data_IF_286944117094
#
_entry.id   IF_286944117094
#
_cell.length_a   1.000
_cell.length_b   1.000
_cell.length_c   1.000
_cell.angle_alpha   90.00
_cell.angle_beta   90.00
_cell.angle_gamma   90.00
#
_symmetry.space_group_name_H-M   'P 1'
#
loop_
_entity.id
_entity.type
_entity.pdbx_description
1 polymer ?
#
# COMPACT_ATOMS: atom_id res chain seq x y z
N UNK A 1 -17.62 22.57 -4.33
CA UNK A 1 -17.04 23.55 -3.16
C UNK A 1 -15.64 23.65 -3.90
N UNK A 2 -14.86 24.33 -4.39
CA UNK A 2 -13.47 25.01 -4.88
C UNK A 2 -12.14 25.03 -3.11
N UNK A 3 -11.70 24.09 -2.89
CA UNK A 3 -10.75 23.97 -1.45
C UNK A 3 -9.98 25.20 -1.96
N UNK A 4 -9.95 26.00 -1.34
CA UNK A 4 -9.51 27.26 -1.74
C UNK A 4 -8.33 27.14 -0.43
N UNK A 5 -7.03 26.87 -1.06
CA UNK A 5 -5.73 26.99 -0.02
C UNK A 5 -5.66 28.16 0.26
N UNK A 6 -5.19 28.43 1.89
CA UNK A 6 -4.19 29.58 1.79
C UNK A 6 -3.08 29.79 2.11
N UNK A 7 -2.32 29.31 1.30
CA UNK A 7 -1.34 29.50 0.62
C UNK A 7 -0.89 30.80 -0.03
N UNK A 8 -2.47 30.71 -1.07
CA UNK A 8 -2.22 31.63 -2.21
C UNK A 8 -2.84 33.55 -1.13
N UNK A 9 -2.76 33.19 0.03
CA UNK A 9 -3.19 34.62 0.41
C UNK A 9 -1.55 35.12 1.03
N UNK A 10 -0.57 34.58 0.83
CA UNK A 10 0.55 35.48 0.98
C UNK A 10 1.05 35.93 0.36
N UNK A 11 1.98 37.05 -0.11
CA UNK A 11 2.51 38.07 -1.34
C UNK A 11 2.44 36.93 -2.62
N UNK A 12 2.30 37.63 -3.48
CA UNK A 12 2.63 36.74 -5.12
C UNK A 12 3.95 36.60 -5.24
N UNK A 13 4.90 37.35 -5.02
CA UNK A 13 6.50 37.26 -5.48
C UNK A 13 6.75 35.84 -4.55
N UNK A 14 6.46 35.44 -3.26
CA UNK A 14 6.76 34.11 -2.70
C UNK A 14 6.27 32.99 -3.63
N UNK A 15 5.17 32.78 -4.12
CA UNK A 15 4.71 31.78 -4.76
C UNK A 15 5.48 31.34 -5.47
N UNK A 16 5.80 29.63 -4.90
CA UNK A 16 6.75 29.15 -6.06
C UNK A 16 5.79 27.06 -5.57
N UNK A 17 6.78 26.11 -6.74
CA UNK A 17 5.49 24.85 -6.36
C UNK A 17 6.21 24.39 -5.23
N UNK A 18 6.91 24.03 -4.70
CA UNK A 18 7.83 23.82 -3.51
C UNK A 18 7.09 24.19 -2.31
N UNK A 19 6.60 25.22 -2.30
CA UNK A 19 6.34 25.99 -0.71
C UNK A 19 5.33 26.15 -1.12
N UNK A 20 4.24 25.70 -2.28
CA UNK A 20 2.86 25.31 -2.28
C UNK A 20 2.52 23.57 -2.08
N UNK A 21 3.45 23.01 -2.22
CA UNK A 21 3.27 21.82 -1.79
C UNK A 21 3.13 21.38 -0.29
N UNK A 22 4.69 22.10 0.92
CA UNK A 22 5.03 22.48 1.75
C UNK A 22 3.65 22.71 2.70
N UNK A 23 3.25 23.86 2.54
CA UNK A 23 1.99 23.91 2.90
C UNK A 23 1.13 23.43 2.76
N UNK A 24 0.68 22.90 1.55
CA UNK A 24 -0.39 21.36 1.68
C UNK A 24 0.04 20.94 2.58
N UNK A 25 1.22 20.06 2.53
CA UNK A 25 1.53 18.74 3.40
C UNK A 25 1.07 18.93 5.09
N UNK A 26 0.61 20.35 5.52
CA UNK A 26 0.39 21.02 6.80
C UNK A 26 -1.37 20.72 6.88
N UNK A 27 -1.57 20.42 5.32
CA UNK A 27 -3.38 21.05 5.36
C UNK A 27 -4.30 18.92 5.77
N UNK A 28 -4.87 18.94 6.51
CA UNK A 28 -5.68 17.84 7.34
C UNK A 28 -6.43 17.19 5.79
N UNK A 29 -6.64 18.23 4.91
CA UNK A 29 -7.26 17.19 3.82
C UNK A 29 -5.90 17.11 2.66
N UNK A 30 -4.53 16.95 2.62
CA UNK A 30 -3.86 16.75 2.21
C UNK A 30 -3.45 14.70 1.22
N UNK A 31 -3.70 14.90 0.05
CA UNK A 31 -3.93 13.69 -0.23
C UNK A 31 -3.05 12.62 -1.18
N UNK A 32 -1.34 13.07 0.08
CA UNK A 32 -0.71 11.71 -0.42
C UNK A 32 -0.47 11.77 -1.79
N UNK A 33 -0.74 12.27 -3.19
CA UNK A 33 -0.90 11.80 -4.38
C UNK A 33 -0.39 13.09 -4.93
N UNK A 34 0.10 13.03 -5.74
CA UNK A 34 1.15 14.25 -6.78
C UNK A 34 0.24 14.55 -7.90
N UNK A 35 -0.48 13.55 -8.36
CA UNK A 35 -1.94 13.72 -9.03
C UNK A 35 -3.05 14.33 -8.58
N UNK A 36 -3.14 14.67 -7.69
CA UNK A 36 -4.74 15.22 -7.11
C UNK A 36 -4.50 16.50 -6.90
N UNK A 37 -2.82 17.14 -5.97
CA UNK A 37 -2.56 17.42 -5.62
C UNK A 37 -1.87 18.98 -6.51
N UNK A 38 -1.55 18.47 -7.26
CA UNK A 38 -1.20 19.35 -8.72
C UNK A 38 -2.59 19.82 -9.18
N UNK A 39 -3.31 18.71 -9.68
CA UNK A 39 -4.44 19.34 -9.82
C UNK A 39 -5.13 20.24 -9.40
N UNK A 40 -4.96 20.11 -7.90
CA UNK A 40 -5.66 21.59 -7.39
C UNK A 40 -5.06 22.83 -7.19
N UNK A 41 -3.42 22.62 -7.35
CA UNK A 41 -2.52 24.26 -7.62
C UNK A 41 -2.94 24.33 -8.81
N UNK A 42 -3.04 23.53 -10.09
CA UNK A 42 -3.52 23.82 -11.13
C UNK A 42 -4.70 24.98 -11.28
N UNK A 43 -5.40 24.38 -10.87
CA UNK A 43 -6.87 25.01 -10.61
C UNK A 43 -7.41 26.43 -9.86
N UNK A 44 -6.54 26.00 -8.55
CA UNK A 44 -6.14 27.11 -7.72
C UNK A 44 -4.98 28.73 -8.89
N UNK A 45 -4.08 28.30 -9.72
CA UNK A 45 -2.93 29.06 -10.55
C UNK A 45 -4.11 29.67 -11.38
N UNK A 46 -4.91 28.60 -12.33
CA UNK A 46 -6.33 29.36 -13.39
C UNK A 46 -7.13 30.49 -12.66
N UNK A 47 -7.80 30.49 -12.09
CA UNK A 47 -8.64 31.42 -11.08
C UNK A 47 -7.58 32.29 -10.49
N UNK A 48 -6.38 32.60 -10.61
CA UNK A 48 -5.83 33.57 -10.59
C UNK A 48 -4.93 34.14 -11.19
N UNK A 49 -5.59 33.99 -12.72
CA UNK A 49 -4.38 34.22 -13.83
C UNK A 49 -4.12 35.26 -13.93
N UNK A 50 -4.85 36.48 -13.85
CA UNK A 50 -5.08 37.79 -13.72
C UNK A 50 -3.45 38.42 -12.89
N UNK A 51 -3.01 37.80 -12.13
CA UNK A 51 -1.95 37.86 -11.37
C UNK A 51 -0.45 37.25 -11.97
N UNK A 52 0.50 38.01 -12.22
CA UNK A 52 1.65 38.10 -13.12
C UNK A 52 2.02 36.80 -12.30
N UNK A 53 2.55 36.52 -11.62
CA UNK A 53 2.99 35.63 -10.74
C UNK A 53 2.48 34.21 -11.24
N UNK A 54 1.09 34.09 -11.11
CA UNK A 54 0.17 33.04 -11.23
C UNK A 54 0.48 32.24 -12.65
N UNK A 55 -0.07 33.46 -13.09
CA UNK A 55 0.51 33.40 -14.79
C UNK A 55 1.77 32.27 -15.40
N UNK A 56 2.93 33.42 -14.77
CA UNK A 56 3.91 32.61 -14.83
C UNK A 56 4.28 31.14 -14.53
N UNK A 57 3.89 30.67 -13.31
CA UNK A 57 3.39 29.14 -12.69
C UNK A 57 2.66 28.93 -13.57
N UNK A 58 1.72 29.38 -14.34
CA UNK A 58 0.62 28.48 -14.82
C UNK A 58 1.55 27.81 -16.29
N UNK A 59 2.42 28.83 -17.15
CA UNK A 59 2.97 28.62 -18.05
C UNK A 59 3.92 27.71 -17.54
N UNK A 60 4.91 27.44 -16.78
CA UNK A 60 5.68 26.56 -15.81
C UNK A 60 5.40 25.20 -15.38
N UNK A 61 4.07 24.80 -15.78
CA UNK A 61 3.33 24.09 -14.96
C UNK A 61 3.58 22.73 -15.39
N UNK A 62 3.80 22.54 -16.73
CA UNK A 62 3.77 21.39 -17.38
C UNK A 62 5.24 20.85 -17.22
N UNK A 63 5.00 19.45 -16.83
CA UNK A 63 6.08 18.69 -16.03
C UNK A 63 7.03 19.31 -14.93
N UNK A 64 6.27 19.96 -14.10
CA UNK A 64 7.40 20.99 -13.25
C UNK A 64 7.62 20.02 -12.28
N UNK A 65 7.03 18.96 -11.40
CA UNK A 65 7.75 17.59 -10.91
C UNK A 65 9.10 17.67 -11.47
N UNK A 66 9.20 16.87 -12.63
CA UNK A 66 10.28 16.98 -13.61
C UNK A 66 11.55 17.43 -13.64
N UNK A 67 11.24 18.95 -14.15
CA UNK A 67 11.90 19.97 -13.89
C UNK A 67 12.31 21.05 -13.06
N UNK A 68 11.91 20.80 -11.46
CA UNK A 68 12.26 21.06 -10.40
C UNK A 68 12.56 20.02 -9.81
N UNK A 69 13.73 19.81 -9.58
CA UNK A 69 14.76 18.96 -8.63
C UNK A 69 14.03 18.85 -7.22
N UNK A 70 13.79 20.01 -6.68
CA UNK A 70 13.45 20.20 -5.03
C UNK A 70 11.95 19.36 -4.95
N UNK A 71 11.15 19.81 -6.24
CA UNK A 71 9.60 18.93 -6.68
C UNK A 71 9.98 18.13 -6.19
N UNK A 72 10.78 17.28 -7.00
CA UNK A 72 10.93 16.19 -7.50
C UNK A 72 11.00 15.04 -5.97
N UNK A 73 11.90 15.74 -5.12
CA UNK A 73 12.62 15.04 -4.00
C UNK A 73 11.93 15.38 -3.27
N UNK A 74 11.12 16.13 -3.11
CA UNK A 74 9.95 16.24 -1.70
C UNK A 74 8.87 14.91 -2.16
N UNK A 75 8.62 14.94 -3.15
CA UNK A 75 7.18 13.98 -3.60
C UNK A 75 7.47 12.76 -3.54
N UNK A 76 9.00 12.40 -4.10
CA UNK A 76 9.42 10.79 -3.93
C UNK A 76 9.63 10.78 -2.10
N UNK A 77 9.59 11.60 -1.74
CA UNK A 77 9.80 11.79 0.11
C UNK A 77 8.44 10.83 0.44
N UNK A 78 7.41 11.43 -0.05
CA UNK A 78 6.18 11.49 0.31
C UNK A 78 5.52 10.23 -0.22
N UNK A 79 5.54 9.92 -1.09
CA UNK A 79 5.50 8.18 -1.79
C UNK A 79 6.29 7.17 -1.47
N UNK A 80 7.65 7.63 -0.92
CA UNK A 80 8.40 6.26 -0.47
C UNK A 80 7.77 6.20 1.12
N UNK A 81 7.21 7.22 1.68
CA UNK A 81 7.13 7.07 3.23
C UNK A 81 5.64 6.39 3.28
N UNK A 82 4.81 6.78 2.18
CA UNK A 82 3.05 6.21 2.05
C UNK A 82 3.40 4.52 1.66
N UNK A 83 4.51 4.44 0.91
CA UNK A 83 4.94 2.81 0.91
C UNK A 83 4.72 2.18 1.77
N UNK A 84 5.82 2.86 2.18
CA UNK A 84 6.21 2.08 3.84
C UNK A 84 5.20 1.83 4.85
N UNK A 85 4.25 3.31 4.91
CA UNK A 85 3.17 3.04 5.88
C UNK A 85 2.36 1.44 5.13
N UNK A 86 1.76 1.40 4.00
CA UNK A 86 0.76 0.46 3.52
C UNK A 86 1.23 -0.62 3.83
N UNK A 87 3.01 -0.76 2.92
CA UNK A 87 3.39 -1.94 3.75
C UNK A 87 3.61 -2.78 4.85
N UNK A 88 3.85 -1.61 5.69
CA UNK A 88 3.53 -1.78 7.25
C UNK A 88 1.92 -2.66 7.56
N UNK A 89 1.57 -1.54 7.10
CA UNK A 89 -0.41 -2.29 7.42
C UNK A 89 -0.62 -3.78 6.99
N UNK A 90 0.23 -3.70 5.72
CA UNK A 90 -0.43 -5.23 5.15
C UNK A 90 0.36 -6.24 5.94
N UNK A 91 1.72 -6.03 6.49
CA UNK A 91 2.29 -6.86 7.31
C UNK A 91 1.50 -7.45 8.40
N UNK A 92 0.96 -6.38 9.27
CA UNK A 92 0.20 -6.10 10.47
C UNK A 92 -1.08 -6.90 10.07
N UNK A 93 -1.88 -6.79 9.00
CA UNK A 93 -2.88 -7.70 8.89
C UNK A 93 -2.47 -9.21 8.59
N UNK A 94 -1.31 -9.45 7.59
CA UNK A 94 -1.14 -10.54 7.64
C UNK A 94 -0.83 -11.64 9.08
N UNK A 95 0.41 -10.65 9.91
CA UNK A 95 -0.10 -11.65 10.78
C UNK A 95 -1.33 -11.92 11.81
N UNK A 96 -2.04 -11.06 11.93
CA UNK A 96 -3.28 -11.10 12.32
C UNK A 96 -4.00 -12.49 12.33
N UNK A 97 -3.86 -12.84 10.98
CA UNK A 97 -4.59 -13.60 10.05
C UNK A 97 -3.93 -15.02 10.27
N UNK A 98 -2.55 -14.87 10.02
CA UNK A 98 -1.49 -15.94 10.53
C UNK A 98 -1.95 -16.85 12.18
N UNK A 99 -1.66 -15.38 13.08
CA UNK A 99 -2.01 -16.26 14.15
C UNK A 99 -3.61 -16.51 14.72
N UNK A 100 -4.63 -16.37 13.96
CA UNK A 100 -6.27 -16.81 14.18
C UNK A 100 -5.78 -18.17 13.29
N UNK A 101 -5.48 -18.53 12.02
CA UNK A 101 -5.46 -19.52 11.67
C UNK A 101 -4.67 -20.55 12.63
N UNK A 102 -3.19 -20.22 12.95
CA UNK A 102 -2.80 -21.08 13.93
C UNK A 102 -3.65 -21.54 15.50
N UNK A 103 -4.41 -20.38 15.92
CA UNK A 103 -4.73 -20.61 17.18
C UNK A 103 -6.16 -21.86 16.93
N UNK A 104 -6.45 -21.16 15.63
CA UNK A 104 -8.17 -22.47 15.13
C UNK A 104 -7.59 -23.61 15.20
N UNK A 105 -6.33 -23.61 14.23
CA UNK A 105 -5.61 -25.18 14.01
C UNK A 105 -5.15 -26.13 15.47
N UNK A 106 -4.55 -25.52 16.13
CA UNK A 106 -4.36 -25.80 17.57
C UNK A 106 -5.79 -26.22 18.49
N UNK A 107 -6.60 -25.53 18.64
CA UNK A 107 -7.99 -25.69 19.00
C UNK A 107 -8.84 -27.28 18.63
N UNK A 108 -8.51 -27.20 17.24
CA UNK A 108 -9.05 -28.67 16.51
C UNK A 108 -7.97 -29.33 16.64
N UNK A 109 -6.83 -29.17 16.88
CA UNK A 109 -5.84 -30.51 17.46
C UNK A 109 -5.83 -30.81 18.87
N UNK A 110 -6.31 -30.12 19.85
CA UNK A 110 -6.93 -30.58 21.24
C UNK A 110 -8.39 -30.76 21.02
N UNK A 111 -9.64 -30.59 20.64
CA UNK A 111 -10.72 -31.26 20.34
C UNK A 111 -10.75 -32.57 19.98
N UNK A 112 -10.37 -33.05 18.84
CA UNK A 112 -9.72 -33.91 18.50
C UNK A 112 -8.66 -35.32 19.29
N UNK A 113 -8.00 -34.51 19.91
CA UNK A 113 -7.24 -35.19 20.96
C UNK A 113 -7.96 -35.77 21.87
N UNK A 114 -9.13 -34.39 22.58
CA UNK A 114 -9.71 -34.76 23.84
C UNK A 114 -11.37 -35.82 23.26
N UNK A 115 -11.18 -35.94 21.86
CA UNK A 115 -12.39 -36.71 21.39
C UNK A 115 -11.74 -38.29 21.54
N UNK A 116 -10.80 -38.34 20.73
CA UNK A 116 -9.63 -39.97 20.75
C UNK A 116 -9.42 -40.59 22.01
N UNK A 117 -9.06 -39.28 23.38
CA UNK A 117 -9.45 -39.89 25.36
C UNK A 117 -10.93 -40.74 24.97
N UNK A 118 -12.05 -39.39 24.88
CA UNK A 118 -13.13 -39.83 25.47
C UNK A 118 -13.68 -41.76 24.37
N UNK A 119 -13.30 -41.58 23.77
CA UNK A 119 -13.63 -42.76 22.73
C UNK A 119 -13.08 -43.91 23.23
N UNK A 120 -11.73 -43.94 23.49
CA UNK A 120 -10.65 -44.74 24.14
C UNK A 120 -11.03 -45.54 25.81
N UNK A 121 -11.96 -44.52 26.23
CA UNK A 121 -12.33 -44.95 27.77
C UNK A 121 -13.80 -45.54 27.71
N UNK A 122 -14.57 -45.60 26.15
CA UNK A 122 -15.80 -46.33 26.44
C UNK A 122 -16.13 -47.93 26.47
N UNK A 123 -14.88 -48.08 25.89
CA UNK A 123 -14.28 -49.29 25.45
C UNK A 123 -13.27 -50.29 26.72
N UNK A 124 -13.18 -49.54 27.87
CA UNK A 124 -12.54 -50.26 28.97
C UNK A 124 -13.59 -50.06 30.27
N UNK A 125 -13.97 -50.68 30.44
CA UNK A 125 -14.43 -50.56 32.15
C UNK A 125 -14.09 -52.13 32.76
N UNK A 126 -12.68 -52.62 32.23
CA UNK A 126 -12.32 -53.17 33.05
C UNK A 126 -10.61 -53.06 32.73
N UNK A 127 -10.01 -52.71 33.92
CA UNK A 127 -8.55 -52.93 34.19
C UNK A 127 -7.75 -51.54 34.43
N UNK A 128 -8.15 -50.89 35.39
CA UNK A 128 -7.29 -49.79 36.00
C UNK A 128 -6.23 -50.57 36.15
N UNK A 129 -4.87 -50.48 35.23
CA UNK A 129 -3.25 -50.26 35.92
C UNK A 129 -2.24 -50.06 34.78
N UNK A 130 -1.52 -49.15 34.28
CA UNK A 130 -0.45 -49.02 33.92
C UNK A 130 -0.23 -47.54 33.38
N UNK A 131 -0.22 -46.58 34.20
CA UNK A 131 -0.52 -45.36 33.90
C UNK A 131 1.04 -44.84 34.19
N UNK A 132 2.36 -45.33 34.61
CA UNK A 132 4.25 -44.86 34.30
C UNK A 132 4.69 -45.91 34.25
N UNK A 133 4.19 -46.40 33.26
CA UNK A 133 6.17 -46.68 32.20
C UNK A 133 5.96 -46.99 30.83
N UNK A 134 6.38 -46.01 30.32
CA UNK A 134 7.25 -46.31 28.96
C UNK A 134 7.15 -44.56 28.50
N UNK A 135 8.59 -43.78 28.71
CA UNK A 135 9.22 -43.43 27.50
C UNK A 135 9.95 -44.33 26.74
N UNK A 136 9.54 -43.81 25.53
CA UNK A 136 10.42 -44.17 24.36
C UNK A 136 9.95 -44.37 22.61
N UNK A 137 9.98 -43.10 21.76
CA UNK A 137 10.27 -43.17 20.94
C UNK A 137 9.38 -43.38 20.13
N UNK A 138 8.37 -42.64 19.09
CA UNK A 138 8.64 -43.00 18.30
C UNK A 138 7.60 -41.61 17.15
N UNK A 139 8.47 -41.12 16.48
CA UNK A 139 7.98 -40.69 15.15
C UNK A 139 7.38 -39.26 15.30
N UNK A 140 7.91 -38.31 15.32
CA UNK A 140 7.37 -37.03 14.54
C UNK A 140 6.53 -36.80 13.29
N UNK A 141 5.34 -36.67 13.05
CA UNK A 141 4.74 -36.66 11.68
C UNK A 141 5.55 -35.50 10.82
N UNK A 142 6.75 -36.16 10.15
CA UNK A 142 7.43 -35.04 8.83
C UNK A 142 6.04 -35.06 8.03
N UNK A 143 4.91 -33.66 8.43
CA UNK A 143 4.07 -33.15 7.44
C UNK A 143 4.17 -32.24 6.94
N UNK A 144 5.40 -31.63 6.53
CA UNK A 144 6.21 -30.10 5.72
C UNK A 144 6.24 -31.09 4.17
N UNK A 145 5.11 -31.80 3.83
CA UNK A 145 5.21 -31.61 2.04
C UNK A 145 3.60 -31.32 2.48
N UNK A 146 3.51 -30.06 1.59
CA UNK A 146 3.85 -29.47 0.58
C UNK A 146 3.70 -27.87 0.44
N UNK A 147 5.03 -27.74 -0.53
CA UNK A 147 4.57 -26.37 -0.13
C UNK A 147 3.19 -26.00 -0.83
N UNK A 148 2.44 -25.58 0.09
CA UNK A 148 1.11 -24.48 -0.21
C UNK A 148 2.05 -22.64 -0.56
N UNK A 149 2.11 -22.81 -1.30
CA UNK A 149 2.15 -21.18 -1.82
C UNK A 149 0.90 -21.23 -1.56
N UNK A 150 1.08 -19.52 -0.81
CA UNK A 150 -0.34 -19.28 -0.62
C UNK A 150 -0.59 -18.01 -2.16
N UNK A 151 -1.94 -18.90 -3.12
CA UNK A 151 -2.28 -18.81 -4.49
C UNK A 151 -3.07 -17.30 -4.18
N UNK A 152 -3.11 -16.46 -2.98
CA UNK A 152 -3.32 -14.77 -2.58
C UNK A 152 -2.44 -14.21 -2.93
N UNK A 153 -0.96 -14.09 -2.77
CA UNK A 153 -0.18 -13.31 -2.72
C UNK A 153 0.53 -13.07 -4.11
N UNK A 154 -0.12 -13.65 -5.38
CA UNK A 154 -0.13 -13.53 -6.47
C UNK A 154 -1.28 -12.13 -6.92
N UNK A 155 -0.70 -10.72 -6.93
CA UNK A 155 -1.31 -9.83 -8.11
C UNK A 155 -0.39 -9.53 -8.43
N UNK A 156 0.40 -8.95 -10.11
CA UNK A 156 1.16 -8.50 -10.50
C UNK A 156 0.93 -7.13 -10.10
N UNK A 157 2.44 -6.40 -10.17
CA UNK A 157 2.49 -5.21 -10.36
C UNK A 157 2.14 -4.55 -11.92
N UNK A 158 0.75 -4.79 -12.42
CA UNK A 158 0.76 -4.13 -13.50
C UNK A 158 -0.44 -3.00 -13.61
N UNK A 159 0.49 -1.92 -12.97
CA UNK A 159 0.11 -0.46 -13.42
C UNK A 159 1.53 0.58 -13.21
N UNK A 160 2.11 0.41 -13.79
CA UNK A 160 2.06 1.94 -15.02
C UNK A 160 3.66 1.37 -15.95
N UNK A 161 3.88 0.53 -16.14
CA UNK A 161 5.12 -0.02 -17.26
C UNK A 161 4.46 -0.27 -18.46
N UNK A 162 3.22 -0.15 -18.79
CA UNK A 162 1.90 -0.21 -19.61
C UNK A 162 2.16 1.47 -20.65
N UNK A 163 2.46 2.45 -20.38
CA UNK A 163 2.49 3.55 -21.02
C UNK A 163 3.76 4.04 -22.03
N UNK A 164 4.82 3.11 -21.99
CA UNK A 164 5.93 3.57 -22.66
C UNK A 164 6.35 2.55 -23.89
N UNK A 165 5.40 1.60 -24.40
CA UNK A 165 5.33 1.00 -25.72
C UNK A 165 4.13 1.77 -26.94
N UNK A 166 3.39 2.43 -26.06
CA UNK A 166 2.32 3.20 -27.11
C UNK A 166 2.63 4.57 -27.52
N UNK A 167 3.46 5.25 -26.47
CA UNK A 167 3.96 6.86 -26.94
C UNK A 167 4.91 6.39 -28.22
N UNK A 168 5.68 5.61 -28.74
CA UNK A 168 6.63 5.65 -30.13
C UNK A 168 5.80 5.45 -31.17
N UNK A 169 4.46 4.98 -31.56
CA UNK A 169 3.18 4.37 -32.33
C UNK A 169 2.68 5.53 -32.59
N UNK A 170 2.48 6.73 -32.06
CA UNK A 170 1.62 7.46 -32.07
C UNK A 170 1.96 9.39 -32.48
N UNK A 171 3.48 9.18 -32.64
CA UNK A 171 4.15 10.31 -32.90
C UNK A 171 4.63 10.18 -34.52
N UNK A 172 3.89 8.82 -35.09
CA UNK A 172 4.10 8.46 -36.49
C UNK A 172 2.82 8.70 -37.66
N UNK A 173 1.35 8.82 -37.15
CA UNK A 173 0.37 9.35 -37.74
C UNK A 173 -0.29 10.69 -37.47
N UNK A 174 0.28 11.74 -37.14
CA UNK A 174 -0.11 12.98 -37.34
C UNK A 174 1.15 13.91 -38.01
N UNK A 175 2.00 13.41 -39.02
CA UNK A 175 2.89 14.42 -39.40
C UNK A 175 2.47 14.09 -41.67
N UNK A 176 1.09 13.47 -41.52
CA UNK A 176 0.87 13.47 -43.01
C UNK A 176 -0.64 13.54 -43.32
N UNK A 177 -1.45 15.08 -42.37
CA UNK A 177 -2.20 15.38 -43.40
C UNK A 177 -2.40 17.07 -42.78
N UNK A 178 -1.07 17.88 -43.24
CA UNK A 178 -1.51 18.96 -43.78
C UNK A 178 -0.39 19.70 -44.00
#
# INVERSE_FOLDING_TARGET
MTETTTYFNTPSEEWNFLSYYKHRRNENNFTFSFRKESFLLKKNLESRQKISKAKQLLEAFKNHRQHNEDVNIFWNEIELMYLEYEKNLRTKRCHVNISSKTQDMMENMAEETVKAHLATTKDSNDEINDFFQSSSEQQLPTLFSDRDHCSKCHMEVNALNLSLQWITTFTFYFDSLD
#
